data_IF_031877719115
#
_entry.id   IF_031877719115
#
_cell.length_a   1.000
_cell.length_b   1.000
_cell.length_c   1.000
_cell.angle_alpha   90.00
_cell.angle_beta   90.00
_cell.angle_gamma   90.00
#
_symmetry.space_group_name_H-M   'P 1'
#
loop_
_entity.id
_entity.type
_entity.pdbx_description
1 polymer ?
#
# COMPACT_ATOMS: atom_id res chain seq x y z
N UNK A 1 -7.19 11.27 -18.43
CA UNK A 1 -7.77 12.46 -17.77
C UNK A 1 -6.22 12.65 -16.83
N UNK A 2 -5.68 11.75 -15.81
CA UNK A 2 -4.83 12.09 -14.68
C UNK A 2 -3.35 12.27 -15.12
N UNK A 3 -2.98 11.01 -16.22
CA UNK A 3 -2.04 11.42 -17.23
C UNK A 3 -1.77 12.80 -18.20
N UNK A 4 -2.93 13.02 -18.40
CA UNK A 4 -3.23 15.03 -19.37
C UNK A 4 -2.51 15.47 -18.45
N UNK A 5 -3.50 15.70 -17.52
CA UNK A 5 -3.36 16.71 -15.99
C UNK A 5 -1.78 16.58 -15.78
N UNK A 6 -1.02 15.57 -15.79
CA UNK A 6 0.60 15.87 -15.43
C UNK A 6 0.93 16.34 -16.29
N UNK A 7 0.86 16.41 -17.72
CA UNK A 7 1.24 16.94 -19.04
C UNK A 7 0.43 18.65 -18.93
N UNK A 8 -0.38 18.89 -17.97
CA UNK A 8 -0.99 20.56 -18.05
C UNK A 8 -0.11 20.55 -16.95
N UNK A 9 0.01 20.36 -15.51
CA UNK A 9 0.03 20.90 -14.52
C UNK A 9 1.68 21.04 -13.66
N UNK A 10 1.87 19.69 -14.03
CA UNK A 10 3.23 18.90 -14.01
C UNK A 10 4.58 20.58 -14.09
N UNK A 11 5.42 20.90 -13.52
CA UNK A 11 6.68 21.84 -13.68
C UNK A 11 6.90 21.13 -15.22
N UNK A 12 7.62 21.42 -15.94
CA UNK A 12 8.22 21.51 -17.68
C UNK A 12 9.53 20.28 -17.28
N UNK A 13 10.33 20.87 -16.63
CA UNK A 13 11.82 20.23 -15.64
C UNK A 13 11.66 18.64 -15.15
N UNK A 14 10.07 18.45 -14.89
CA UNK A 14 10.01 17.04 -13.66
C UNK A 14 8.51 16.83 -14.79
N UNK A 15 8.54 16.90 -15.09
CA UNK A 15 7.08 16.01 -16.06
C UNK A 15 7.20 14.92 -16.89
N UNK A 16 8.27 14.57 -17.71
CA UNK A 16 8.24 13.46 -18.16
C UNK A 16 8.95 12.33 -16.80
N UNK A 17 9.91 12.80 -16.15
CA UNK A 17 9.88 11.60 -14.95
C UNK A 17 8.86 11.11 -13.75
N UNK A 18 7.68 12.65 -14.12
CA UNK A 18 6.69 11.86 -13.15
C UNK A 18 5.82 11.19 -14.04
N UNK A 19 5.68 11.18 -15.22
CA UNK A 19 4.71 10.48 -16.01
C UNK A 19 5.24 8.95 -16.18
N UNK A 20 6.65 8.85 -16.05
CA UNK A 20 7.33 7.34 -15.69
C UNK A 20 6.96 6.80 -14.54
N UNK A 21 6.78 7.69 -13.54
CA UNK A 21 7.05 7.51 -12.52
C UNK A 21 5.32 6.43 -12.26
N UNK A 22 4.74 7.66 -12.49
CA UNK A 22 2.74 7.51 -12.92
C UNK A 22 2.41 6.09 -13.49
N UNK A 23 2.95 5.56 -14.81
CA UNK A 23 3.24 4.68 -15.54
C UNK A 23 3.88 3.63 -15.13
N UNK A 24 4.45 3.64 -14.26
CA UNK A 24 5.64 2.39 -13.59
C UNK A 24 4.45 1.74 -12.14
N UNK A 25 3.52 2.75 -11.20
CA UNK A 25 2.71 2.37 -10.20
C UNK A 25 2.54 1.05 -10.43
N UNK A 26 1.05 0.76 -11.38
CA UNK A 26 0.82 -0.52 -11.66
C UNK A 26 1.69 -1.78 -11.49
N UNK A 27 2.92 -1.72 -12.27
CA UNK A 27 3.78 -3.07 -12.79
C UNK A 27 4.31 -3.00 -11.00
N UNK A 28 5.21 -1.77 -10.73
CA UNK A 28 6.09 -2.10 -8.94
C UNK A 28 5.06 -2.53 -8.09
N UNK A 29 3.61 -2.41 -7.72
CA UNK A 29 2.35 -2.58 -6.94
C UNK A 29 2.20 -4.34 -7.50
N UNK A 30 2.49 -4.61 -8.52
CA UNK A 30 1.56 -5.95 -8.60
C UNK A 30 3.32 -7.13 -8.35
N UNK A 31 4.71 -6.10 -8.21
CA UNK A 31 5.52 -7.01 -7.94
C UNK A 31 5.61 -7.75 -6.68
N UNK A 32 6.52 -8.56 -6.44
CA UNK A 32 6.56 -9.69 -5.67
C UNK A 32 7.00 -8.69 -3.96
N UNK A 33 7.67 -8.08 -4.43
CA UNK A 33 8.20 -6.86 -3.39
C UNK A 33 7.87 -5.90 -4.30
N UNK A 34 6.75 -5.59 -3.42
CA UNK A 34 5.90 -4.38 -3.91
C UNK A 34 6.47 -2.58 -3.13
N UNK A 35 7.74 -2.86 -2.94
CA UNK A 35 8.22 -2.06 -2.79
C UNK A 35 8.93 -1.14 -4.12
N UNK A 36 8.70 0.22 -4.41
CA UNK A 36 8.53 1.19 -5.48
C UNK A 36 10.69 0.58 -6.12
N UNK A 37 10.94 0.38 -7.06
CA UNK A 37 12.72 0.46 -7.42
C UNK A 37 12.27 1.68 -7.68
N UNK A 38 13.87 2.39 -7.53
CA UNK A 38 13.93 3.72 -8.26
C UNK A 38 14.77 3.23 -9.42
N UNK A 39 15.48 1.85 -9.49
CA UNK A 39 16.14 1.69 -10.85
C UNK A 39 15.13 1.71 -11.79
N UNK A 40 13.65 1.16 -11.55
CA UNK A 40 12.55 1.28 -12.75
C UNK A 40 12.60 2.23 -13.75
N UNK A 41 13.26 3.84 -12.85
CA UNK A 41 13.40 5.06 -13.67
C UNK A 41 14.41 5.34 -14.23
N UNK A 42 14.35 5.24 -15.20
CA UNK A 42 15.98 5.79 -16.43
C UNK A 42 16.41 6.49 -15.71
N UNK A 43 17.46 6.53 -15.89
CA UNK A 43 18.93 7.38 -15.21
C UNK A 43 18.64 7.86 -13.67
N UNK A 44 17.83 7.21 -13.14
CA UNK A 44 17.64 7.46 -11.67
C UNK A 44 18.38 6.68 -10.81
N UNK A 45 19.42 6.94 -10.14
CA UNK A 45 20.49 6.10 -9.10
C UNK A 45 19.63 6.46 -7.53
N UNK A 46 19.68 7.37 -7.40
CA UNK A 46 19.45 7.99 -6.15
C UNK A 46 18.23 8.61 -6.00
N UNK A 47 17.30 8.27 -4.67
CA UNK A 47 16.18 9.06 -4.35
C UNK A 47 16.10 10.26 -4.82
N UNK A 48 17.26 10.99 -3.68
CA UNK A 48 17.22 12.51 -3.56
C UNK A 48 17.65 13.21 -5.97
N UNK A 49 17.31 12.70 -6.50
CA UNK A 49 17.25 13.01 -7.99
C UNK A 49 15.56 12.95 -8.07
N UNK A 50 14.65 12.63 -7.12
CA UNK A 50 13.42 11.85 -7.91
C UNK A 50 12.46 12.51 -6.40
N UNK A 51 12.66 13.20 -5.43
CA UNK A 51 12.06 13.65 -4.65
C UNK A 51 10.96 14.18 -4.46
N UNK A 52 11.34 15.46 -5.68
CA UNK A 52 10.29 16.59 -6.04
C UNK A 52 9.24 15.59 -7.02
N UNK A 53 9.26 14.92 -7.71
CA UNK A 53 8.38 14.12 -8.66
C UNK A 53 7.54 13.06 -7.75
N UNK A 54 8.08 12.86 -6.74
CA UNK A 54 7.64 12.11 -5.76
C UNK A 54 6.20 12.75 -5.05
N UNK A 55 6.89 13.73 -4.34
CA UNK A 55 6.44 15.02 -3.84
C UNK A 55 4.88 15.47 -4.27
N UNK A 56 5.17 16.13 -5.57
CA UNK A 56 4.48 16.25 -6.86
C UNK A 56 3.25 15.31 -7.09
N UNK A 57 3.04 13.84 -7.04
CA UNK A 57 2.49 13.48 -7.53
C UNK A 57 1.22 12.86 -5.92
N UNK A 58 1.96 13.16 -5.33
CA UNK A 58 1.28 12.64 -3.80
C UNK A 58 0.44 14.13 -3.23
N UNK A 59 1.39 15.21 -3.40
CA UNK A 59 0.42 16.52 -3.13
C UNK A 59 -0.64 17.20 -4.25
N UNK A 60 -0.29 16.23 -5.74
CA UNK A 60 -1.31 16.63 -6.66
C UNK A 60 -2.53 15.46 -6.45
N UNK A 61 -2.52 14.55 -5.52
CA UNK A 61 -3.53 13.21 -5.18
C UNK A 61 -3.61 12.37 -6.51
N UNK A 62 -2.17 12.12 -6.55
CA UNK A 62 -2.46 11.20 -7.97
C UNK A 62 -1.63 10.13 -7.17
N UNK A 63 -0.78 9.69 -6.67
CA UNK A 63 -0.34 9.22 -5.94
C UNK A 63 -0.26 8.80 -4.05
N UNK A 64 -0.41 7.15 -3.42
CA UNK A 64 0.00 7.70 -1.94
C UNK A 64 0.98 6.87 -2.09
N UNK A 65 2.15 7.42 -1.10
CA UNK A 65 3.50 6.52 -0.56
C UNK A 65 3.19 6.34 0.73
N UNK A 66 3.32 5.10 0.85
CA UNK A 66 3.13 3.96 1.87
C UNK A 66 5.04 4.15 2.84
N UNK A 67 5.23 4.74 3.46
CA UNK A 67 6.72 4.56 3.98
C UNK A 67 7.22 3.53 4.71
N UNK A 68 7.77 3.09 4.62
CA UNK A 68 8.77 1.61 5.63
C UNK A 68 8.93 2.42 6.96
N UNK A 69 8.79 1.33 7.81
CA UNK A 69 9.09 2.36 9.37
C UNK A 69 10.38 0.93 9.47
N UNK A 70 11.37 1.35 10.93
CA UNK A 70 12.26 0.50 10.87
C UNK A 70 11.70 -0.53 12.12
N UNK A 71 10.97 -0.23 12.58
CA UNK A 71 10.11 -1.16 13.63
C UNK A 71 8.87 -0.76 14.02
N UNK A 72 7.81 -1.72 14.41
CA UNK A 72 6.31 -1.44 14.50
C UNK A 72 6.05 -0.97 16.23
N UNK A 73 6.98 0.24 16.40
CA UNK A 73 6.95 1.00 17.65
C UNK A 73 7.04 2.18 17.79
N UNK A 74 5.85 2.90 18.74
CA UNK A 74 5.57 4.42 19.00
C UNK A 74 6.66 4.90 19.33
N UNK A 75 7.28 6.01 19.07
CA UNK A 75 6.04 7.07 17.97
C UNK A 75 6.62 6.50 16.63
N UNK A 76 5.76 6.08 15.73
CA UNK A 76 6.41 5.36 14.13
C UNK A 76 6.90 6.88 13.30
N UNK A 77 6.68 7.87 13.32
CA UNK A 77 7.43 8.72 12.74
C UNK A 77 9.06 8.77 12.95
N UNK A 78 9.80 8.58 14.12
CA UNK A 78 10.68 8.26 14.41
C UNK A 78 11.68 7.44 13.93
N UNK A 79 10.90 6.15 13.11
CA UNK A 79 11.59 5.11 12.33
C UNK A 79 11.13 5.12 11.13
N UNK A 80 10.49 6.32 10.31
CA UNK A 80 10.26 6.59 8.82
C UNK A 80 11.02 6.45 8.20
N UNK A 81 11.44 5.60 7.18
CA UNK A 81 12.31 5.48 6.09
C UNK A 81 11.70 6.04 4.71
N UNK A 82 11.58 7.66 4.55
CA UNK A 82 11.41 8.11 3.30
C UNK A 82 11.66 7.32 1.87
N UNK A 83 13.12 7.07 1.97
CA UNK A 83 13.37 6.16 0.75
C UNK A 83 13.26 4.96 0.37
N UNK A 84 12.38 4.32 0.89
CA UNK A 84 11.86 2.99 1.02
C UNK A 84 10.78 2.96 0.97
N UNK A 85 9.51 2.87 0.48
CA UNK A 85 8.27 3.01 0.45
C UNK A 85 7.52 1.78 -0.87
N UNK A 86 6.36 1.62 -0.50
CA UNK A 86 5.41 1.50 -1.50
C UNK A 86 4.57 3.01 -2.50
N UNK A 87 4.14 2.64 -3.90
CA UNK A 87 3.09 3.60 -4.21
C UNK A 87 1.98 3.06 -4.84
N UNK A 88 0.88 3.10 -4.25
CA UNK A 88 -0.23 3.21 -4.53
C UNK A 88 -0.97 4.16 -5.77
N UNK A 89 -1.65 4.23 -6.55
CA UNK A 89 -2.58 5.59 -7.09
C UNK A 89 -3.30 5.98 -6.24
N UNK A 90 -3.92 6.83 -5.85
CA UNK A 90 -4.90 7.38 -4.61
C UNK A 90 -6.01 6.63 -4.88
N UNK A 91 -6.62 6.37 -6.14
CA UNK A 91 -7.98 5.74 -6.77
C UNK A 91 -7.99 4.49 -7.01
N UNK A 92 -8.27 3.40 -6.38
CA UNK A 92 -8.13 2.10 -7.30
C UNK A 92 -9.22 2.24 -8.71
N UNK A 93 -9.61 2.95 -8.59
CA UNK A 93 -9.83 3.04 -10.23
C UNK A 93 -9.22 3.80 -11.09
N UNK A 94 -8.41 3.92 -10.72
CA UNK A 94 -6.90 4.64 -11.72
C UNK A 94 -6.48 3.21 -12.22
N UNK A 95 -6.00 2.40 -11.12
CA UNK A 95 -5.06 1.09 -11.25
C UNK A 95 -6.24 0.09 -12.46
N UNK A 96 -7.60 0.02 -11.92
CA UNK A 96 -8.63 -0.72 -12.96
C UNK A 96 -8.37 -0.11 -14.40
N UNK A 97 -8.42 1.10 -14.57
CA UNK A 97 -8.19 2.08 -16.05
C UNK A 97 -7.13 1.34 -16.49
N UNK A 98 -5.90 1.26 -15.65
CA UNK A 98 -4.55 0.96 -16.76
C UNK A 98 -4.41 -0.70 -17.33
N UNK A 99 -5.84 -1.39 -17.05
CA UNK A 99 -6.10 -2.90 -17.31
C UNK A 99 -6.59 -2.97 -18.82
N UNK A 100 -6.64 -3.81 -19.68
CA UNK A 100 -7.70 -3.84 -20.49
C UNK A 100 -9.06 -3.78 -20.03
N UNK A 101 -10.48 -3.88 -20.91
CA UNK A 101 -11.34 -3.57 -20.22
C UNK A 101 -11.64 -5.00 -20.02
N UNK A 102 -11.46 -6.36 -21.04
CA UNK A 102 -11.46 -7.53 -20.57
C UNK A 102 -10.86 -8.13 -19.37
N UNK A 103 -9.64 -7.48 -18.90
CA UNK A 103 -9.33 -7.53 -17.31
C UNK A 103 -9.81 -7.04 -16.40
N UNK A 104 -10.16 -5.75 -16.57
CA UNK A 104 -11.55 -4.79 -15.43
C UNK A 104 -12.55 -5.49 -14.92
N UNK A 105 -13.28 -6.04 -16.50
CA UNK A 105 -14.50 -6.97 -16.40
C UNK A 105 -14.22 -8.44 -15.25
N UNK A 106 -13.37 -8.84 -15.65
CA UNK A 106 -12.92 -10.13 -15.01
C UNK A 106 -12.87 -10.00 -13.34
N UNK A 107 -12.38 -8.92 -13.33
CA UNK A 107 -12.21 -8.52 -11.71
C UNK A 107 -13.42 -8.01 -11.00
N UNK A 108 -14.07 -7.82 -11.58
CA UNK A 108 -16.18 -7.30 -11.61
C UNK A 108 -16.62 -8.59 -10.68
N UNK A 109 -16.61 -9.37 -12.42
CA UNK A 109 -16.88 -10.67 -12.06
C UNK A 109 -16.22 -11.81 -10.63
N UNK A 110 -15.11 -11.23 -10.27
CA UNK A 110 -14.46 -12.12 -9.58
C UNK A 110 -13.74 -13.42 -10.56
N UNK A 111 -13.54 -13.00 -11.36
CA UNK A 111 -12.39 -14.08 -11.86
C UNK A 111 -11.52 -14.22 -12.74
N UNK A 112 -10.65 -12.72 -11.96
CA UNK A 112 -9.40 -12.00 -12.41
C UNK A 112 -8.46 -13.37 -12.27
N UNK A 113 -7.80 -13.30 -11.11
CA UNK A 113 -7.40 -14.84 -10.63
C UNK A 113 -7.44 -16.11 -11.58
N UNK A 114 -8.37 -16.49 -11.27
CA UNK A 114 -8.65 -17.85 -12.25
C UNK A 114 -8.60 -17.82 -14.18
N UNK A 115 -9.26 -16.88 -14.35
CA UNK A 115 -9.04 -16.19 -15.83
C UNK A 115 -7.76 -15.39 -16.33
N UNK A 116 -7.24 -14.95 -15.78
CA UNK A 116 -5.50 -14.20 -16.73
C UNK A 116 -4.78 -14.05 -15.08
N UNK A 117 -4.45 -14.99 -14.45
CA UNK A 117 -3.48 -15.56 -13.36
C UNK A 117 -3.32 -13.93 -12.50
N UNK A 118 -3.71 -12.96 -12.02
CA UNK A 118 -4.02 -11.90 -11.63
C UNK A 118 -3.73 -12.05 -10.42
N UNK A 119 -2.90 -11.62 -9.60
CA UNK A 119 -2.61 -11.27 -8.07
C UNK A 119 -3.33 -10.08 -7.45
N UNK A 120 -4.53 -9.58 -6.88
CA UNK A 120 -5.22 -9.07 -6.75
C UNK A 120 -4.80 -8.65 -5.35
N UNK A 121 -4.26 -8.59 -4.81
CA UNK A 121 -2.91 -8.21 -3.69
C UNK A 121 -3.09 -6.75 -3.84
N UNK A 122 -2.38 -6.44 -4.82
CA UNK A 122 -2.25 -4.75 -5.16
C UNK A 122 -3.39 -4.12 -5.21
N UNK A 123 -4.20 -4.48 -5.94
CA UNK A 123 -5.51 -3.78 -5.97
C UNK A 123 -6.44 -3.56 -4.51
N UNK A 124 -6.25 -4.56 -3.84
CA UNK A 124 -6.77 -4.86 -2.53
C UNK A 124 -5.81 -3.95 -1.19
N UNK A 125 -4.86 -4.16 -1.64
CA UNK A 125 -3.99 -2.78 -0.26
C UNK A 125 -3.70 -1.70 -1.46
N UNK A 126 -3.95 -1.14 -2.09
CA UNK A 126 -4.42 0.06 -3.10
C UNK A 126 -5.66 0.77 -2.28
N UNK A 127 -6.92 -0.48 -2.40
CA UNK A 127 -8.22 0.15 -1.97
C UNK A 127 -7.68 0.77 -0.36
N UNK A 128 -7.38 -0.45 0.49
CA UNK A 128 -6.56 -0.23 2.33
C UNK A 128 -6.30 1.15 2.61
N UNK A 129 -4.76 1.76 1.31
CA UNK A 129 -4.34 2.10 1.61
C UNK A 129 -5.27 3.65 1.18
N UNK A 130 -6.18 3.72 0.53
CA UNK A 130 -6.86 4.50 -0.04
C UNK A 130 -7.88 5.13 1.33
N UNK A 131 -8.51 3.70 1.47
CA UNK A 131 -9.50 3.94 2.82
C UNK A 131 -8.62 4.68 4.19
N UNK A 132 -7.90 4.24 4.31
CA UNK A 132 -6.71 4.99 5.55
C UNK A 132 -6.57 6.20 5.25
N UNK A 133 -6.29 6.49 4.04
CA UNK A 133 -5.26 7.87 3.77
C UNK A 133 -6.77 8.78 3.72
N UNK A 134 -7.77 8.27 3.58
CA UNK A 134 -9.31 9.13 3.20
C UNK A 134 -9.59 9.55 4.80
N UNK A 135 -9.65 8.78 5.67
CA UNK A 135 -9.54 8.98 7.01
C UNK A 135 -8.53 9.40 8.17
N UNK A 136 -7.43 9.78 7.24
CA UNK A 136 -6.67 10.61 8.36
C UNK A 136 -5.02 10.26 8.51
N UNK A 137 -5.39 8.87 8.47
CA UNK A 137 -3.53 7.89 8.75
C UNK A 137 -2.56 8.22 8.02
N UNK A 138 -1.07 8.24 8.60
CA UNK A 138 -0.32 8.33 7.68
C UNK A 138 0.80 6.89 7.26
N UNK A 139 0.24 7.02 5.89
CA UNK A 139 0.29 5.46 5.74
C UNK A 139 1.86 5.07 5.94
N UNK A 140 1.97 3.65 6.26
CA UNK A 140 3.08 3.17 6.81
C UNK A 140 3.28 1.48 6.70
N UNK A 141 4.53 1.02 6.43
CA UNK A 141 4.58 -0.49 6.40
C UNK A 141 5.80 -0.96 6.79
N UNK A 142 5.69 -2.40 7.38
CA UNK A 142 7.16 -2.51 7.99
C UNK A 142 7.73 -4.27 7.49
N UNK A 143 8.92 -3.55 7.04
CA UNK A 143 9.15 -5.30 6.90
C UNK A 143 10.92 -5.33 7.26
N UNK A 144 10.91 -6.77 7.71
CA UNK A 144 12.01 -7.15 7.74
C UNK A 144 12.57 -8.70 7.46
N UNK A 145 13.77 -9.29 7.37
CA UNK A 145 14.14 -10.52 7.22
C UNK A 145 13.70 -11.54 8.19
N UNK A 146 13.17 -10.87 9.45
CA UNK A 146 12.84 -11.70 10.55
C UNK A 146 11.65 -12.35 10.39
N UNK A 147 10.97 -11.32 10.34
CA UNK A 147 9.34 -11.35 10.43
C UNK A 147 8.41 -11.53 8.85
N UNK A 148 8.91 -10.67 8.05
CA UNK A 148 8.38 -10.53 6.81
C UNK A 148 7.92 -8.89 6.91
N UNK A 149 7.00 -9.10 5.94
CA UNK A 149 6.28 -7.68 5.57
C UNK A 149 5.12 -7.86 5.99
N UNK A 150 4.42 -6.87 7.05
CA UNK A 150 3.47 -6.23 7.19
C UNK A 150 2.49 -4.56 6.36
N UNK A 151 1.37 -5.06 6.09
CA UNK A 151 0.94 -4.30 4.74
C UNK A 151 0.93 -3.14 5.16
N UNK A 152 0.22 -2.81 6.63
CA UNK A 152 -0.15 -1.52 7.14
C UNK A 152 0.80 -1.29 8.48
N UNK A 153 0.95 -0.59 9.21
CA UNK A 153 1.92 -0.41 10.19
C UNK A 153 1.25 0.92 10.60
N UNK A 154 0.16 1.58 11.35
CA UNK A 154 -0.47 2.76 11.88
C UNK A 154 -0.07 3.42 13.20
N UNK A 155 -0.33 4.38 13.88
CA UNK A 155 -0.17 4.86 14.51
C UNK A 155 -1.85 5.62 15.06
N UNK A 156 -2.22 5.41 16.03
CA UNK A 156 -3.46 6.01 16.50
C UNK A 156 -3.67 7.46 17.20
N UNK A 157 -4.24 8.25 17.54
CA UNK A 157 -4.48 9.70 18.38
C UNK A 157 -3.70 9.09 19.43
N UNK A 158 -4.11 7.91 20.00
CA UNK A 158 -3.83 7.43 21.62
C UNK A 158 -2.38 7.01 21.48
N UNK A 159 -1.61 6.61 20.42
CA UNK A 159 -0.44 6.30 20.74
C UNK A 159 -0.18 5.18 20.63
N UNK A 160 -1.59 3.94 20.01
CA UNK A 160 -1.64 2.55 19.95
C UNK A 160 -0.90 2.25 18.36
N UNK A 161 0.04 1.35 18.61
CA UNK A 161 0.22 0.56 16.87
C UNK A 161 -0.81 -0.59 16.65
N UNK A 162 -1.23 -0.02 15.10
CA UNK A 162 -1.94 -1.23 14.97
C UNK A 162 -1.10 -1.64 13.33
N UNK A 163 -1.30 -3.15 13.46
CA UNK A 163 -0.77 -4.01 12.54
C UNK A 163 -1.86 -4.28 11.30
N UNK A 164 -1.60 -3.68 10.48
CA UNK A 164 -2.72 -4.54 9.45
C UNK A 164 -2.31 -5.14 8.30
N UNK A 165 -2.51 -6.95 8.10
CA UNK A 165 -2.41 -7.46 6.71
C UNK A 165 -4.17 -7.60 6.16
N UNK A 166 -3.42 -7.35 4.82
CA UNK A 166 -4.61 -7.63 3.46
C UNK A 166 -4.70 -8.83 2.82
N UNK A 167 -5.41 -9.36 2.44
CA UNK A 167 -6.00 -10.82 1.82
C UNK A 167 -6.89 -10.58 0.90
N UNK A 168 -6.27 -11.09 -0.24
CA UNK A 168 -7.31 -10.94 -1.25
C UNK A 168 -7.69 -12.13 -1.65
N UNK A 169 -7.26 -13.50 -1.33
CA UNK A 169 -7.82 -14.22 -0.88
C UNK A 169 -8.53 -15.75 -0.33
N UNK A 170 -8.56 -16.93 -0.57
CA UNK A 170 -9.25 -17.39 0.24
C UNK A 170 -8.48 -18.05 1.80
N UNK A 171 -7.04 -18.10 1.36
CA UNK A 171 -6.16 -18.56 2.88
C UNK A 171 -5.93 -17.02 3.83
N UNK A 172 -6.80 -16.24 3.65
CA UNK A 172 -6.83 -14.91 4.41
C UNK A 172 -6.53 -15.32 5.91
N UNK A 173 -6.21 -16.61 6.64
CA UNK A 173 -6.17 -17.31 7.49
C UNK A 173 -4.43 -16.99 7.83
N UNK A 174 -3.68 -17.32 6.72
CA UNK A 174 -2.23 -17.64 6.55
C UNK A 174 -1.64 -15.77 6.76
N UNK A 175 -0.66 -15.51 7.94
CA UNK A 175 0.17 -14.36 8.04
C UNK A 175 0.67 -14.19 8.86
N UNK A 176 1.32 -15.38 8.38
CA UNK A 176 2.62 -15.76 9.07
C UNK A 176 3.73 -14.43 9.51
N UNK A 177 4.06 -13.35 8.75
CA UNK A 177 4.51 -12.17 9.06
C UNK A 177 3.91 -11.66 10.28
N UNK A 178 2.66 -11.64 10.61
CA UNK A 178 1.54 -10.93 11.38
C UNK A 178 1.83 -11.80 12.60
N UNK A 179 1.72 -13.03 12.79
CA UNK A 179 2.42 -13.93 13.45
C UNK A 179 3.42 -13.57 14.64
N UNK A 180 4.90 -13.62 13.82
CA UNK A 180 6.27 -13.30 14.33
C UNK A 180 6.24 -12.14 14.43
N UNK A 181 5.24 -11.24 13.80
CA UNK A 181 5.31 -9.24 15.09
C UNK A 181 4.81 -9.38 16.18
N UNK A 182 3.55 -10.17 16.09
CA UNK A 182 3.17 -10.33 17.64
C UNK A 182 3.83 -10.98 18.34
N UNK A 183 4.95 -12.16 18.24
CA UNK A 183 5.78 -13.06 19.12
C UNK A 183 7.04 -12.51 18.99
N UNK A 184 7.12 -11.32 18.66
CA UNK A 184 8.59 -10.49 18.59
C UNK A 184 8.56 -9.72 19.66
N UNK A 185 9.18 -9.57 20.70
CA UNK A 185 9.49 -9.42 21.81
C UNK A 185 10.17 -7.45 21.51
N UNK A 186 9.40 -6.82 22.10
CA UNK A 186 9.76 -5.34 21.88
C UNK A 186 8.98 -4.78 20.47
N UNK A 187 8.68 -4.87 19.76
CA UNK A 187 7.23 -4.44 19.15
C UNK A 187 5.90 -4.08 19.92
N UNK A 188 5.59 -2.94 19.76
CA UNK A 188 4.20 -2.26 20.83
C UNK A 188 3.04 -2.43 20.24
N UNK A 189 2.51 -3.78 19.15
CA UNK A 189 1.29 -3.99 18.69
C UNK A 189 0.77 -3.62 19.49
N UNK A 190 -0.38 -3.12 19.53
CA UNK A 190 -1.65 -3.33 20.45
C UNK A 190 -2.79 -3.74 19.89
N UNK A 191 -2.87 -3.51 18.58
CA UNK A 191 -3.59 -4.44 17.50
C UNK A 191 -3.28 -4.78 16.47
N UNK A 192 -4.14 -6.23 16.12
CA UNK A 192 -3.70 -6.72 15.08
C UNK A 192 -4.88 -7.22 13.99
N UNK A 193 -4.78 -6.40 12.71
CA UNK A 193 -6.15 -6.37 12.13
C UNK A 193 -5.96 -7.91 11.02
N UNK A 194 -6.82 -8.11 10.55
CA UNK A 194 -6.25 -8.89 8.94
C UNK A 194 -7.65 -8.76 8.16
N UNK A 195 -7.59 -7.79 7.09
CA UNK A 195 -8.52 -7.07 6.14
C UNK A 195 -8.65 -8.03 5.03
N UNK A 196 -9.81 -8.72 5.01
CA UNK A 196 -10.07 -9.65 3.75
C UNK A 196 -11.61 -10.16 3.52
N UNK A 197 -12.03 -10.82 1.95
CA UNK A 197 -12.95 -11.49 2.07
C UNK A 197 -13.63 -12.27 2.99
N UNK A 198 -14.10 -11.82 4.44
CA UNK A 198 -14.65 -12.36 5.33
C UNK A 198 -15.48 -11.74 6.32
N UNK A 199 -15.94 -12.82 6.99
CA UNK A 199 -17.10 -12.25 8.24
C UNK A 199 -16.12 -11.37 9.26
N UNK A 200 -16.94 -10.70 10.23
CA UNK A 200 -16.23 -10.51 11.03
C UNK A 200 -16.24 -11.30 12.39
N UNK A 201 -14.98 -11.75 12.75
CA UNK A 201 -14.80 -12.48 14.18
C UNK A 201 -12.89 -11.82 14.56
N UNK A 202 -12.90 -12.92 15.79
CA UNK A 202 -11.63 -13.03 16.16
C UNK A 202 -10.92 -14.03 16.58
N UNK A 203 -9.80 -14.17 16.37
CA UNK A 203 -9.16 -15.63 16.32
C UNK A 203 -7.93 -15.02 17.32
N UNK A 204 -7.98 -14.95 18.57
CA UNK A 204 -6.70 -14.69 18.95
C UNK A 204 -6.52 -13.46 19.55
N UNK A 205 -5.24 -12.73 19.82
CA UNK A 205 -5.02 -11.35 19.20
C UNK A 205 -5.52 -10.88 18.21
N UNK A 206 -5.46 -11.70 17.01
CA UNK A 206 -5.86 -10.84 15.67
C UNK A 206 -7.53 -10.61 15.56
N UNK A 207 -7.88 -9.48 15.06
CA UNK A 207 -9.31 -9.50 14.36
C UNK A 207 -9.31 -9.43 12.96
N UNK A 208 -10.61 -10.58 12.66
CA UNK A 208 -10.33 -10.41 10.88
C UNK A 208 -11.55 -9.54 10.91
N UNK A 209 -11.64 -8.58 9.80
CA UNK A 209 -12.98 -7.44 9.29
C UNK A 209 -13.06 -7.77 7.83
N UNK A 210 -14.33 -8.07 7.16
CA UNK A 210 -14.48 -7.65 5.74
C UNK A 210 -13.55 -6.63 4.97
N UNK A 211 -13.03 -6.51 4.31
CA UNK A 211 -11.68 -5.46 3.45
C UNK A 211 -13.12 -3.81 3.36
N UNK A 212 -14.22 -4.17 3.41
CA UNK A 212 -14.77 -2.80 3.18
C UNK A 212 -14.96 -2.04 4.53
N UNK A 213 -14.89 -2.77 5.58
CA UNK A 213 -14.53 -2.17 6.99
C UNK A 213 -13.20 -1.30 7.22
N UNK A 214 -12.48 -1.27 6.16
CA UNK A 214 -11.08 -0.83 6.00
C UNK A 214 -11.76 0.87 6.19
N UNK A 215 -12.57 1.16 5.34
CA UNK A 215 -13.71 2.75 5.50
C UNK A 215 -14.01 2.83 7.07
N UNK A 216 -13.98 1.88 8.09
CA UNK A 216 -14.39 2.41 9.35
C UNK A 216 -13.79 2.48 10.60
N UNK A 217 -12.11 2.35 10.16
CA UNK A 217 -10.99 2.34 11.27
C UNK A 217 -10.86 3.64 10.72
N UNK A 218 -10.56 4.94 12.18
CA UNK A 218 -10.03 5.49 12.39
C UNK A 218 -8.94 5.38 13.54
N UNK A 219 -7.77 6.64 13.03
CA UNK A 219 -6.68 7.15 13.91
C UNK A 219 -6.61 7.04 15.32
#
# INVERSE_FOLDING_TARGET
>A
LYRDDIAKYAPPELRLVIRDIYDLIPSEAGSKNKRFKLSSINGVKRFSQVTDHFLWLSEAGVALPVYNVTAPVAPLLLGEQRNLFKLFYLDTGMLMSSYSKRVAQGVFDGEAEDAFGMNMGAAFEGFVAQELKAHGFRLRYFTSKKVGELDFVEETFDGEVLAIEVKSGKSFKSHAALDNALATKGYGIDRALVLAECNLHRDGDVLYLPIFMAGLLEP
#
